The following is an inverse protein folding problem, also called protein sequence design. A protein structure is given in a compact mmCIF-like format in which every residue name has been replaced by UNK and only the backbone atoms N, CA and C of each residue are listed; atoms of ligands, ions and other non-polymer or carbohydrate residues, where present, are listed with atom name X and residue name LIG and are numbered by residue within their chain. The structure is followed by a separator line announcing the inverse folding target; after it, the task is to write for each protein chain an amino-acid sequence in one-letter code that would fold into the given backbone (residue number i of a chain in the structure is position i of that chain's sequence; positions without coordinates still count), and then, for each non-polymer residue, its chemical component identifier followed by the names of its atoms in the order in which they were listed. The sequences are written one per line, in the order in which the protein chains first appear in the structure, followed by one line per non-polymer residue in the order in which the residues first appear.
data_IF_302481426699
#
_entry.id   IF_302481426699
#
_cell.length_a   1.000
_cell.length_b   1.000
_cell.length_c   1.000
_cell.angle_alpha   90.00
_cell.angle_beta   90.00
_cell.angle_gamma   90.00
#
_symmetry.space_group_name_H-M   'P 1'
#
loop_
_entity.id
_entity.type
_entity.pdbx_description
1 polymer ?
#
# COMPACT_ATOMS: atom_id res chain seq x y z
N UNK A 1 -27.77 44.78 -35.43
CA UNK A 1 -28.70 44.49 -33.88
C UNK A 1 -29.60 42.91 -34.47
N UNK A 2 -29.05 41.74 -33.62
CA UNK A 2 -28.79 41.76 -32.70
C UNK A 2 -28.06 40.49 -32.59
N UNK A 3 -27.52 39.45 -31.40
CA UNK A 3 -26.05 38.59 -30.70
C UNK A 3 -26.06 37.83 -31.20
N UNK A 4 -24.69 36.70 -30.92
CA UNK A 4 -24.28 35.58 -31.71
C UNK A 4 -24.16 35.13 -29.66
N UNK A 5 -24.87 33.86 -29.79
CA UNK A 5 -25.09 33.36 -28.92
C UNK A 5 -23.71 31.64 -28.89
N UNK A 6 -22.71 31.55 -28.76
CA UNK A 6 -22.00 30.65 -28.47
C UNK A 6 -22.43 29.97 -27.59
N UNK A 7 -22.74 28.57 -27.70
CA UNK A 7 -23.18 27.26 -26.50
C UNK A 7 -21.51 26.79 -26.22
N UNK A 8 -20.54 27.74 -25.19
CA UNK A 8 -19.83 26.59 -24.85
C UNK A 8 -19.57 27.09 -23.32
N UNK A 9 -19.64 25.86 -22.65
CA UNK A 9 -18.84 25.48 -21.32
C UNK A 9 -18.96 26.56 -20.10
N UNK A 10 -19.92 26.15 -18.96
CA UNK A 10 -20.40 26.76 -17.77
C UNK A 10 -19.33 26.26 -16.75
N UNK A 11 -18.08 25.44 -17.22
CA UNK A 11 -17.50 25.01 -16.40
C UNK A 11 -15.64 25.03 -16.80
N UNK A 12 -15.26 26.29 -17.23
CA UNK A 12 -13.65 26.51 -17.56
C UNK A 12 -13.00 27.22 -16.49
N UNK A 13 -13.84 27.51 -15.27
CA UNK A 13 -13.31 29.23 -14.48
C UNK A 13 -13.36 28.77 -13.60
N UNK A 14 -13.08 27.16 -13.00
CA UNK A 14 -12.56 27.17 -11.78
C UNK A 14 -11.39 27.01 -11.08
N UNK A 15 -10.50 28.50 -10.99
CA UNK A 15 -8.98 28.46 -11.29
C UNK A 15 -8.52 27.86 -9.60
N UNK A 16 -8.02 26.17 -10.21
CA UNK A 16 -7.17 25.50 -9.43
C UNK A 16 -5.81 26.72 -8.78
N UNK A 17 -6.83 27.83 -7.81
CA UNK A 17 -5.98 28.69 -7.38
C UNK A 17 -4.48 28.18 -6.54
N UNK A 18 -3.16 28.90 -7.04
CA UNK A 18 -1.97 28.55 -6.07
C UNK A 18 -1.96 28.92 -4.74
N UNK A 19 -3.40 29.28 -4.38
CA UNK A 19 -3.36 30.01 -2.67
C UNK A 19 -4.31 29.34 -1.95
N UNK A 20 -3.62 27.71 -2.50
CA UNK A 20 -4.60 26.49 -1.07
C UNK A 20 -4.58 26.85 0.09
N UNK A 21 -5.26 26.14 1.31
CA UNK A 21 -4.98 26.24 2.37
C UNK A 21 -3.49 25.97 3.04
N UNK A 22 -2.87 26.80 3.52
CA UNK A 22 -1.50 26.17 4.37
C UNK A 22 -1.12 25.36 4.92
N UNK A 23 -0.18 24.89 4.75
CA UNK A 23 0.35 22.95 4.69
C UNK A 23 0.09 23.06 6.17
N UNK A 24 0.11 23.87 6.98
CA UNK A 24 0.31 23.27 8.76
C UNK A 24 -1.80 23.51 9.07
N UNK A 25 -2.31 23.97 8.29
CA UNK A 25 -3.94 24.25 8.77
C UNK A 25 -4.17 22.90 7.94
N UNK A 26 -3.75 22.27 7.07
CA UNK A 26 -4.24 21.11 6.07
C UNK A 26 -3.88 20.05 7.77
N UNK A 27 -2.35 19.65 8.19
CA UNK A 27 -2.73 18.92 9.14
C UNK A 27 -3.37 19.21 10.50
N UNK A 28 -3.62 20.22 11.04
CA UNK A 28 -4.93 20.42 12.07
C UNK A 28 -6.17 20.06 11.60
N UNK A 29 -6.36 20.08 10.18
CA UNK A 29 -7.82 19.80 10.16
C UNK A 29 -7.71 18.57 9.63
N UNK A 30 -6.42 17.61 9.69
CA UNK A 30 -6.67 15.99 9.40
C UNK A 30 -6.45 15.65 10.72
N UNK A 31 -5.57 15.87 11.70
CA UNK A 31 -6.45 15.69 13.02
C UNK A 31 -7.63 16.09 13.88
N UNK A 32 -8.02 17.41 13.23
CA UNK A 32 -9.34 17.20 14.11
C UNK A 32 -10.62 16.34 13.69
N UNK A 33 -9.92 15.99 12.28
CA UNK A 33 -11.51 14.89 11.56
C UNK A 33 -10.62 13.71 12.46
N UNK A 34 -9.32 13.41 12.57
CA UNK A 34 -8.65 11.84 12.85
C UNK A 34 -9.94 11.85 14.49
N UNK A 35 -9.52 12.96 15.01
CA UNK A 35 -10.41 12.82 16.34
C UNK A 35 -11.77 12.63 16.68
N UNK A 36 -12.44 13.24 15.70
CA UNK A 36 -13.96 12.71 15.63
C UNK A 36 -14.51 11.42 15.87
N UNK A 37 -13.40 10.76 14.88
CA UNK A 37 -13.65 9.07 14.64
C UNK A 37 -13.92 8.48 15.70
N UNK A 38 -15.02 7.31 15.87
CA UNK A 38 -14.85 6.87 17.13
C UNK A 38 -14.33 5.56 17.26
N UNK A 39 -14.50 4.81 16.28
CA UNK A 39 -13.61 3.75 16.15
C UNK A 39 -12.21 3.67 15.57
N UNK A 40 -11.26 2.63 15.68
CA UNK A 40 -10.00 2.63 15.86
C UNK A 40 -9.63 1.80 14.12
N UNK A 41 -10.95 1.24 13.81
CA UNK A 41 -10.77 1.14 12.17
C UNK A 41 -10.92 2.11 10.51
N UNK A 42 -11.66 2.94 11.57
CA UNK A 42 -12.02 4.05 10.87
C UNK A 42 -11.09 5.09 11.11
N UNK A 43 -10.72 5.04 11.87
CA UNK A 43 -9.31 6.03 12.07
C UNK A 43 -8.27 5.61 10.95
N UNK A 44 -7.73 4.38 10.74
CA UNK A 44 -6.87 3.80 10.32
C UNK A 44 -7.23 3.56 8.39
N UNK A 45 -8.37 3.49 8.55
CA UNK A 45 -9.43 3.36 6.74
C UNK A 45 -8.91 5.31 6.34
N UNK A 46 -9.35 6.05 7.28
CA UNK A 46 -9.38 7.65 7.47
C UNK A 46 -7.87 7.98 7.37
N UNK A 47 -6.63 7.86 7.98
CA UNK A 47 -5.32 7.67 7.60
C UNK A 47 -4.77 7.29 6.12
N UNK A 48 -5.34 5.76 5.94
CA UNK A 48 -4.90 5.62 4.80
C UNK A 48 -5.28 5.85 3.52
N UNK A 49 -6.46 6.73 3.51
CA UNK A 49 -7.28 7.39 2.44
C UNK A 49 -6.59 8.52 2.53
N UNK A 50 -5.59 8.91 3.49
CA UNK A 50 -5.07 10.37 3.44
C UNK A 50 -3.80 9.97 2.91
N UNK A 51 -2.71 9.03 3.28
CA UNK A 51 -2.13 8.17 2.41
C UNK A 51 -1.89 7.90 0.92
N UNK A 52 -3.66 7.90 0.35
CA UNK A 52 -3.52 7.69 -1.22
C UNK A 52 -3.80 9.02 -1.72
N UNK A 53 -4.39 9.84 -0.94
CA UNK A 53 -4.72 11.77 -1.55
C UNK A 53 -3.66 12.30 -1.81
N UNK A 54 -2.64 11.91 -0.97
CA UNK A 54 -1.63 12.92 -0.57
C UNK A 54 0.09 12.65 -0.99
N UNK A 55 -0.23 11.23 -2.13
CA UNK A 55 1.09 10.91 -2.83
C UNK A 55 2.00 10.46 -2.08
N UNK A 56 1.69 10.08 -1.13
CA UNK A 56 2.81 9.45 0.25
C UNK A 56 3.54 7.98 -0.71
N UNK A 57 3.20 7.29 -1.24
CA UNK A 57 3.38 6.09 -1.67
C UNK A 57 3.19 5.51 -2.59
N UNK A 58 2.87 6.82 -4.18
CA UNK A 58 2.55 6.41 -5.27
C UNK A 58 3.92 6.73 -6.35
N UNK A 59 4.17 5.12 -6.53
CA UNK A 59 5.37 4.71 -7.76
C UNK A 59 4.54 3.77 -8.48
N UNK A 60 3.32 4.16 -8.75
CA UNK A 60 2.51 3.35 -9.80
C UNK A 60 2.88 3.86 -10.98
N UNK A 61 2.61 2.91 -12.20
CA UNK A 61 2.54 3.35 -13.37
C UNK A 61 2.28 4.45 -14.27
N UNK A 62 1.45 5.08 -13.43
CA UNK A 62 0.80 5.98 -14.07
C UNK A 62 0.74 7.21 -13.58
N UNK A 63 1.57 7.91 -12.93
CA UNK A 63 1.57 9.52 -12.19
C UNK A 63 2.92 10.35 -12.79
N UNK A 64 2.52 11.36 -13.20
CA UNK A 64 3.98 12.62 -13.43
C UNK A 64 4.59 12.39 -12.02
N UNK A 65 5.51 12.86 -12.09
CA UNK A 65 6.62 13.36 -10.92
C UNK A 65 5.78 14.95 -10.29
N UNK A 66 4.54 14.80 -9.95
CA UNK A 66 3.71 15.99 -9.23
C UNK A 66 4.33 16.08 -7.39
N UNK A 67 5.60 17.11 -7.93
CA UNK A 67 6.06 18.18 -6.31
C UNK A 67 6.49 16.91 -4.78
N UNK A 68 7.27 16.66 -4.71
CA UNK A 68 8.29 16.58 -3.53
C UNK A 68 7.85 17.28 -2.28
N UNK A 69 6.68 17.77 -1.88
CA UNK A 69 5.81 18.32 -0.63
C UNK A 69 6.17 17.26 0.42
N UNK A 70 6.69 17.10 1.60
CA UNK A 70 6.50 16.58 2.66
C UNK A 70 5.25 16.27 2.89
N UNK A 71 4.57 14.96 2.90
CA UNK A 71 3.09 14.74 2.62
C UNK A 71 2.63 15.37 4.06
N UNK A 72 1.82 15.98 4.04
CA UNK A 72 1.31 15.70 5.72
C UNK A 72 0.93 15.20 6.12
N UNK A 73 0.48 14.07 5.82
CA UNK A 73 -0.06 12.72 5.98
C UNK A 73 1.20 12.24 7.34
N UNK A 74 2.89 12.17 6.63
CA UNK A 74 3.69 11.55 7.44
C UNK A 74 3.99 12.61 8.39
N UNK A 75 3.90 13.94 8.40
CA UNK A 75 3.93 14.87 8.73
C UNK A 75 2.83 14.96 10.97
N UNK A 76 1.84 14.54 10.15
CA UNK A 76 0.32 14.40 11.45
C UNK A 76 0.88 13.15 11.93
N UNK A 77 1.51 11.82 11.50
CA UNK A 77 2.00 10.72 12.58
C UNK A 77 2.68 11.59 13.04
N UNK A 78 4.21 12.31 12.59
CA UNK A 78 4.88 12.33 13.30
C UNK A 78 4.80 13.11 14.26
N UNK A 79 3.91 13.87 14.39
CA UNK A 79 3.42 14.85 15.36
C UNK A 79 2.46 14.37 16.60
N UNK A 80 1.42 13.31 15.91
CA UNK A 80 0.93 12.73 16.80
C UNK A 80 1.43 10.77 17.01
N UNK A 81 2.65 10.95 17.07
CA UNK A 81 2.90 9.36 17.00
C UNK A 81 2.75 8.55 18.06
N UNK A 82 2.64 9.03 19.21
CA UNK A 82 2.38 8.18 20.04
C UNK A 82 0.70 7.48 20.66
N UNK A 83 0.04 8.56 20.07
CA UNK A 83 -1.59 8.09 19.50
C UNK A 83 -1.83 7.50 18.42
N UNK A 84 -1.16 7.65 17.35
CA UNK A 84 -1.00 7.06 15.77
C UNK A 84 -0.80 5.92 15.69
N UNK A 85 0.19 5.63 16.08
CA UNK A 85 1.19 4.45 15.61
C UNK A 85 -0.06 3.01 16.12
N UNK A 86 -0.80 3.03 17.63
CA UNK A 86 -1.25 1.45 17.95
C UNK A 86 -2.80 1.66 16.27
N UNK A 87 -2.93 3.00 15.59
CA UNK A 87 -4.08 2.70 14.66
C UNK A 87 -3.30 2.14 13.43
N UNK A 88 -2.34 2.59 13.12
CA UNK A 88 -1.36 1.91 12.04
C UNK A 88 -0.70 1.04 11.60
N UNK A 89 -0.59 0.83 12.78
CA UNK A 89 0.23 -0.81 13.51
C UNK A 89 -0.51 -1.98 14.72
N UNK A 90 0.43 -2.54 14.85
CA UNK A 90 -0.49 -3.41 16.10
C UNK A 90 -1.22 -2.30 17.63
N UNK A 91 -2.15 -2.56 17.63
CA UNK A 91 -3.41 -3.86 17.32
C UNK A 91 -4.08 -3.88 15.71
N UNK A 92 -4.38 -2.49 15.72
CA UNK A 92 -5.52 -1.97 14.97
C UNK A 92 -5.23 -2.67 13.73
N UNK A 93 -3.79 -2.70 13.07
CA UNK A 93 -3.48 -3.68 11.52
C UNK A 93 -4.24 -4.24 11.32
N UNK A 94 -3.89 -5.71 11.99
CA UNK A 94 -4.32 -7.17 12.46
C UNK A 94 -6.37 -7.05 12.58
N UNK A 95 -6.60 -6.13 12.60
CA UNK A 95 -8.13 -5.90 12.43
C UNK A 95 -8.38 -5.49 11.19
N UNK A 96 -7.99 -4.61 10.51
CA UNK A 96 -7.51 -3.77 9.25
C UNK A 96 -7.39 -4.95 8.05
N UNK A 97 -6.56 -6.17 8.28
CA UNK A 97 -5.84 -6.96 7.64
C UNK A 97 -6.86 -8.12 7.03
N UNK A 98 -7.70 -8.51 8.90
CA UNK A 98 -9.08 -9.60 8.49
C UNK A 98 -10.00 -8.66 7.84
N UNK A 99 -9.91 -7.34 7.38
CA UNK A 99 -11.29 -6.64 7.14
C UNK A 99 -10.66 -6.72 5.73
N UNK A 100 -9.93 -6.50 4.90
CA UNK A 100 -8.82 -6.53 3.86
C UNK A 100 -9.78 -6.23 2.55
N UNK A 101 -10.73 -7.09 2.22
CA UNK A 101 -10.98 -7.36 1.12
C UNK A 101 -12.39 -6.36 1.45
N UNK A 102 -13.30 -6.45 2.40
CA UNK A 102 -14.11 -5.46 2.19
C UNK A 102 -13.77 -4.15 2.64
N UNK A 103 -12.79 -3.64 3.10
CA UNK A 103 -12.57 -1.98 3.16
C UNK A 103 -11.63 -1.71 1.61
N UNK A 104 -11.12 -2.53 1.05
CA UNK A 104 -10.33 -2.52 -0.24
C UNK A 104 -10.85 -1.13 -1.18
N UNK A 105 -10.33 -0.34 -1.66
CA UNK A 105 -10.57 0.66 -2.30
C UNK A 105 -9.69 0.70 -3.48
N UNK A 106 -8.28 0.79 -3.47
CA UNK A 106 -7.43 1.01 -4.48
C UNK A 106 -6.31 -0.11 -4.14
N UNK A 107 -5.78 -0.75 -4.72
CA UNK A 107 -4.38 -1.46 -4.67
C UNK A 107 -3.22 -0.43 -4.56
N UNK A 108 -2.61 -1.17 -2.90
CA UNK A 108 -1.43 -0.32 -3.02
C UNK A 108 -0.17 -1.11 -2.56
N UNK A 109 0.64 -0.86 -3.47
CA UNK A 109 2.05 -2.12 -3.66
C UNK A 109 1.68 -3.05 -4.82
N UNK A 110 2.86 -3.80 -4.74
CA UNK A 110 2.42 -4.76 -5.80
C UNK A 110 2.23 -6.12 -5.90
N UNK A 111 1.47 -6.63 -6.46
CA UNK A 111 0.54 -8.04 -6.06
C UNK A 111 1.12 -8.92 -7.23
N UNK A 112 1.66 -10.09 -6.69
CA UNK A 112 2.28 -10.99 -7.53
C UNK A 112 1.40 -12.31 -7.50
N UNK A 113 1.34 -13.22 -8.37
CA UNK A 113 0.54 -14.39 -8.60
C UNK A 113 0.84 -15.05 -9.09
N UNK A 114 1.12 -16.30 -8.62
CA UNK A 114 1.43 -17.59 -8.66
C UNK A 114 1.12 -18.28 -9.76
N UNK A 115 0.16 -17.98 -10.63
CA UNK A 115 -0.23 -18.44 -11.48
C UNK A 115 0.47 -17.48 -13.12
N UNK A 116 0.96 -16.59 -12.72
CA UNK A 116 1.37 -15.62 -13.68
C UNK A 116 2.96 -16.22 -13.31
N UNK A 117 3.27 -16.64 -12.87
CA UNK A 117 5.16 -16.37 -12.64
C UNK A 117 5.67 -16.14 -13.67
N UNK A 118 5.40 -15.79 -14.93
CA UNK A 118 6.49 -15.40 -15.97
C UNK A 118 6.16 -13.82 -16.48
N UNK A 119 5.14 -13.23 -15.74
CA UNK A 119 4.78 -11.83 -15.67
C UNK A 119 5.56 -11.13 -14.09
N UNK A 120 5.96 -11.91 -13.51
CA UNK A 120 6.76 -11.23 -11.94
C UNK A 120 7.68 -9.95 -12.60
N UNK A 121 8.38 -10.16 -13.55
CA UNK A 121 9.54 -9.19 -13.61
C UNK A 121 9.16 -8.30 -14.57
N UNK A 122 7.67 -8.05 -15.42
CA UNK A 122 7.12 -7.48 -16.10
C UNK A 122 6.21 -6.55 -15.09
N UNK A 123 5.94 -7.02 -14.35
CA UNK A 123 4.68 -6.21 -13.32
C UNK A 123 5.27 -5.76 -12.05
N UNK A 124 6.83 -6.28 -12.09
CA UNK A 124 7.28 -5.24 -10.73
C UNK A 124 8.36 -4.52 -11.69
N UNK A 125 8.83 -4.34 -12.83
CA UNK A 125 9.15 -3.35 -13.93
C UNK A 125 8.20 -1.78 -13.60
N UNK A 126 7.10 -2.37 -13.93
CA UNK A 126 6.45 -1.14 -13.52
C UNK A 126 6.15 0.32 -12.18
N UNK A 127 7.04 -0.55 -11.49
CA UNK A 127 7.19 0.16 -10.40
C UNK A 127 8.20 1.47 -10.31
N UNK A 128 9.23 1.19 -11.18
CA UNK A 128 10.54 2.57 -10.94
C UNK A 128 11.62 1.93 -11.99
N UNK A 129 12.55 2.47 -11.46
CA UNK A 129 14.01 2.18 -12.58
C UNK A 129 15.17 1.92 -11.49
N UNK A 130 15.93 1.22 -11.52
CA UNK A 130 16.58 0.94 -10.75
C UNK A 130 16.96 1.94 -9.55
N UNK A 131 17.18 3.05 -9.44
CA UNK A 131 17.57 3.62 -8.68
C UNK A 131 16.51 4.02 -8.24
N UNK A 132 14.97 4.04 -8.31
CA UNK A 132 13.94 4.74 -7.67
C UNK A 132 13.58 3.82 -6.20
N UNK A 133 14.09 2.51 -6.54
CA UNK A 133 13.52 1.61 -5.02
C UNK A 133 15.22 0.94 -4.53
N UNK A 134 14.75 1.72 -2.93
CA UNK A 134 15.93 0.96 -2.23
C UNK A 134 15.05 0.28 -1.43
N UNK A 135 14.03 -0.04 -1.10
CA UNK A 135 13.40 -0.67 0.28
C UNK A 135 12.31 -1.81 -0.35
N UNK A 136 12.38 -3.01 -0.31
CA UNK A 136 11.00 -4.08 -0.73
C UNK A 136 10.86 -4.69 0.54
N UNK A 137 9.52 -4.43 1.09
CA UNK A 137 9.23 -5.47 2.45
C UNK A 137 7.82 -6.32 1.20
N UNK A 138 8.23 -7.54 1.31
CA UNK A 138 7.50 -8.48 1.00
C UNK A 138 6.88 -9.75 1.97
N UNK A 139 6.12 -9.82 1.44
CA UNK A 139 5.20 -10.56 2.73
C UNK A 139 3.90 -11.85 1.67
N UNK A 140 4.39 -13.00 2.08
CA UNK A 140 3.15 -14.08 1.48
C UNK A 140 1.28 -14.09 2.28
N UNK A 141 1.89 -13.41 3.41
CA UNK A 141 0.56 -13.49 4.34
C UNK A 141 0.02 -14.23 5.39
N UNK A 142 1.46 -15.36 4.86
CA UNK A 142 0.55 -16.69 5.84
C UNK A 142 0.64 -17.05 7.18
N UNK A 143 1.65 -16.19 7.85
CA UNK A 143 1.68 -16.05 9.26
C UNK A 143 1.92 -14.85 9.82
N UNK A 144 0.84 -13.67 9.58
CA UNK A 144 0.61 -12.50 9.62
C UNK A 144 0.36 -12.44 11.26
N UNK A 145 1.69 -11.48 11.87
CA UNK A 145 1.23 -11.15 13.27
C UNK A 145 1.17 -12.44 13.98
N UNK A 146 -0.36 -12.65 14.76
CA UNK A 146 -0.58 -13.85 15.54
C UNK A 146 -2.19 -14.02 14.89
N UNK A 147 -2.55 -13.36 13.80
CA UNK A 147 -3.57 -13.58 13.49
C UNK A 147 -3.52 -15.01 12.34
N UNK A 148 -2.45 -15.85 12.07
CA UNK A 148 -2.31 -16.72 10.96
C UNK A 148 -2.44 -16.25 9.52
N UNK A 149 -3.01 -16.98 8.93
CA UNK A 149 -3.12 -16.93 7.31
C UNK A 149 -4.02 -15.89 6.88
N UNK A 150 -3.99 -14.65 6.32
CA UNK A 150 -4.43 -14.10 5.84
C UNK A 150 -4.80 -13.61 4.12
N UNK A 151 -3.82 -14.70 3.41
CA UNK A 151 -3.42 -14.50 1.95
C UNK A 151 -3.17 -13.11 1.77
N UNK A 152 -3.65 -12.87 0.85
CA UNK A 152 -3.21 -11.45 -0.01
C UNK A 152 -3.50 -10.49 0.82
N UNK A 153 -4.58 -10.53 1.64
CA UNK A 153 -4.98 -9.05 2.86
C UNK A 153 -3.46 -8.69 3.47
N UNK A 154 -2.60 -9.58 3.49
CA UNK A 154 -0.90 -10.08 4.28
C UNK A 154 -0.18 -8.45 3.59
N UNK A 155 -0.39 -8.35 2.54
CA UNK A 155 0.53 -7.11 1.44
C UNK A 155 0.32 -5.64 2.78
N UNK A 156 -0.82 -5.34 3.45
CA UNK A 156 -0.96 -4.57 4.15
C UNK A 156 -0.16 -4.03 5.59
N UNK A 157 0.64 -5.56 6.14
CA UNK A 157 1.52 -5.41 6.83
C UNK A 157 3.15 -5.01 5.95
N UNK A 158 3.64 -5.67 5.00
CA UNK A 158 4.49 -4.72 3.82
C UNK A 158 4.32 -3.38 4.02
N UNK A 159 3.14 -2.74 3.70
CA UNK A 159 2.54 -1.46 4.03
C UNK A 159 2.57 -0.18 5.20
N UNK A 160 2.36 -1.35 6.11
CA UNK A 160 2.56 -0.36 7.46
C UNK A 160 3.99 -0.76 7.74
N UNK A 161 4.73 -1.88 7.70
CA UNK A 161 6.13 -1.69 8.03
C UNK A 161 7.08 -0.07 7.39
N UNK A 162 6.76 -0.41 5.38
CA UNK A 162 7.38 1.17 5.16
C UNK A 162 7.12 2.04 5.56
N UNK A 163 5.47 2.73 5.94
CA UNK A 163 5.25 3.98 6.60
C UNK A 163 6.28 3.79 8.04
N UNK A 164 6.65 2.29 8.95
CA UNK A 164 7.09 2.97 10.31
C UNK A 164 8.64 3.45 9.52
N UNK A 165 9.46 2.56 8.56
CA UNK A 165 10.42 2.71 7.82
C UNK A 165 10.99 3.93 7.61
N UNK A 166 9.95 4.53 6.63
CA UNK A 166 9.85 5.91 6.66
C UNK A 166 9.85 7.10 7.66
N UNK A 167 9.18 6.90 8.71
CA UNK A 167 9.26 7.62 10.15
C UNK A 167 10.58 7.56 10.80
N UNK A 168 10.59 5.88 11.32
CA UNK A 168 11.61 6.15 12.17
C UNK A 168 13.16 5.73 11.43
N UNK A 169 13.38 5.54 10.42
CA UNK A 169 14.61 5.12 9.34
C UNK A 169 14.69 6.12 8.42
N UNK A 170 13.90 7.08 8.23
CA UNK A 170 13.61 8.22 7.20
C UNK A 170 14.30 7.47 5.87
N UNK A 171 14.29 6.56 5.52
CA UNK A 171 13.90 5.95 4.16
C UNK A 171 12.54 6.69 3.39
N UNK A 172 13.13 7.54 2.56
CA UNK A 172 11.85 8.67 1.50
C UNK A 172 11.17 7.38 1.07
N UNK A 173 9.82 7.71 1.17
CA UNK A 173 8.75 6.85 0.86
C UNK A 173 8.22 5.88 -0.33
N UNK A 174 8.49 7.03 -1.16
CA UNK A 174 8.65 7.11 -2.54
C UNK A 174 10.07 6.39 -3.10
N UNK A 175 10.65 5.81 -2.58
CA UNK A 175 12.28 4.61 -2.23
C UNK A 175 11.51 3.07 -1.41
N UNK A 176 10.11 3.12 -1.74
CA UNK A 176 10.24 2.20 -1.27
C UNK A 176 8.88 1.52 -2.07
N UNK A 177 8.54 -0.23 -1.73
CA UNK A 177 8.40 -1.35 -2.52
C UNK A 177 7.45 -2.02 -1.58
N UNK A 178 6.25 -2.33 -1.29
CA UNK A 178 5.19 -3.45 -0.68
C UNK A 178 5.18 -4.09 -1.73
N UNK A 179 5.42 -5.76 -1.27
CA UNK A 179 5.17 -6.77 -2.10
C UNK A 179 4.15 -7.90 -2.08
N UNK A 180 3.11 -8.06 -2.62
CA UNK A 180 2.54 -9.13 -2.01
C UNK A 180 2.54 -10.72 -2.88
N UNK A 181 3.28 -11.36 -2.44
CA UNK A 181 2.98 -12.89 -2.88
C UNK A 181 1.80 -13.67 -2.67
N UNK A 182 0.97 -13.91 -3.59
CA UNK A 182 -0.34 -14.53 -3.80
C UNK A 182 0.06 -15.86 -4.86
N UNK A 183 0.39 -17.11 -3.40
CA UNK A 183 -0.27 -18.10 -4.32
C UNK A 183 -0.80 -19.34 -3.18
N UNK A 184 -2.04 -18.47 -3.28
CA UNK A 184 -3.44 -19.17 -2.76
C UNK A 184 -3.30 -18.44 -0.87
N UNK A 185 -4.23 -19.17 -0.24
CA UNK A 185 -4.57 -19.04 1.26
C UNK A 185 -5.09 -20.16 1.62
N UNK A 186 -4.41 -20.83 2.73
CA UNK A 186 -5.10 -21.94 3.70
C UNK A 186 -6.34 -21.67 4.67
N UNK A 187 -6.40 -20.29 4.78
CA UNK A 187 -7.57 -19.62 5.03
C UNK A 187 -9.15 -20.02 4.52
N UNK A 188 -9.74 -20.72 4.88
CA UNK A 188 -11.04 -21.73 4.21
C UNK A 188 -11.79 -20.22 4.55
N UNK A 189 -12.13 -19.28 5.47
CA UNK A 189 -12.81 -18.40 5.52
C UNK A 189 -12.80 -17.36 4.57
N UNK A 190 -12.00 -16.72 4.02
CA UNK A 190 -10.95 -16.15 3.25
C UNK A 190 -11.50 -16.85 1.66
N UNK A 191 -11.15 -18.08 1.42
CA UNK A 191 -11.80 -18.54 0.20
C UNK A 191 -13.25 -18.65 0.21
N UNK A 192 -13.98 -19.40 0.68
CA UNK A 192 -15.29 -18.86 1.01
C UNK A 192 -15.99 -17.61 0.55
N UNK A 193 -15.36 -16.69 0.78
CA UNK A 193 -15.51 -15.13 0.80
C UNK A 193 -15.80 -15.00 -0.82
N UNK A 194 -16.83 -14.53 -1.01
CA UNK A 194 -17.07 -13.78 -2.45
C UNK A 194 -16.16 -12.67 -2.74
N UNK A 195 -15.84 -11.63 -1.68
CA UNK A 195 -15.26 -10.36 -1.46
C UNK A 195 -13.81 -10.89 -1.64
N UNK A 196 -13.49 -11.76 -1.87
CA UNK A 196 -12.04 -12.41 -1.33
C UNK A 196 -11.12 -11.80 -2.40
N UNK A 197 -10.22 -10.79 -2.34
CA UNK A 197 -9.22 -10.35 -3.45
C UNK A 197 -8.09 -11.15 -4.11
N UNK A 198 -7.89 -12.21 -3.19
CA UNK A 198 -6.74 -13.12 -3.63
C UNK A 198 -7.22 -14.86 -4.60
N UNK A 199 -6.41 -15.45 -4.42
CA UNK A 199 -6.44 -16.39 -5.54
C UNK A 199 -7.04 -17.39 -4.44
N UNK A 200 -8.36 -17.75 -4.90
CA UNK A 200 -9.58 -18.52 -3.85
C UNK A 200 -9.11 -20.65 -4.20
N UNK A 201 -7.86 -20.79 -3.79
CA UNK A 201 -7.30 -21.73 -3.85
C UNK A 201 -6.22 -22.58 -2.67
N UNK A 202 -6.13 -23.32 -2.20
CA UNK A 202 -5.09 -23.43 -1.39
C UNK A 202 -3.81 -23.06 -1.49
N UNK A 203 -2.91 -22.87 0.04
CA UNK A 203 -1.60 -22.46 -0.67
C UNK A 203 -0.81 -23.41 -1.86
N UNK A 204 -0.44 -22.99 -2.80
CA UNK A 204 0.66 -24.30 -3.53
C UNK A 204 2.19 -24.27 -2.54
N UNK A 205 2.66 -25.73 -2.74
CA UNK A 205 3.78 -25.65 -2.08
C UNK A 205 4.54 -26.41 -3.02
N UNK A 206 5.67 -26.70 -2.41
CA UNK A 206 6.97 -27.44 -3.19
C UNK A 206 7.39 -27.17 -4.63
N UNK A 207 7.64 -27.05 -5.31
CA UNK A 207 8.85 -26.81 -6.56
C UNK A 207 8.12 -25.73 -7.04
N UNK A 208 6.75 -25.83 -7.70
CA UNK A 208 5.97 -24.72 -7.69
C UNK A 208 6.41 -23.26 -6.95
N UNK A 209 5.89 -23.44 -5.92
CA UNK A 209 6.30 -21.94 -4.86
C UNK A 209 7.72 -22.00 -4.74
N UNK A 210 8.61 -22.73 -4.76
CA UNK A 210 9.70 -22.13 -4.81
C UNK A 210 10.72 -21.04 -5.68
N UNK A 211 10.04 -22.16 -7.16
CA UNK A 211 9.92 -21.09 -8.60
C UNK A 211 9.22 -20.05 -8.53
N UNK A 212 8.49 -19.99 -7.92
CA UNK A 212 7.67 -18.39 -7.99
C UNK A 212 8.56 -17.38 -7.15
N UNK A 213 8.59 -17.83 -5.95
CA UNK A 213 9.91 -17.31 -5.16
C UNK A 213 10.87 -16.67 -5.57
N UNK A 214 11.60 -17.46 -6.29
CA UNK A 214 12.86 -17.92 -6.39
C UNK A 214 12.89 -16.52 -8.36
N UNK A 215 11.70 -16.82 -8.99
CA UNK A 215 11.39 -15.41 -9.60
C UNK A 215 11.33 -14.10 -9.37
N UNK A 216 10.90 -14.22 -8.26
CA UNK A 216 10.39 -12.51 -7.77
C UNK A 216 11.76 -12.38 -7.39
N UNK A 217 12.34 -12.92 -6.42
CA UNK A 217 13.88 -12.55 -5.98
C UNK A 217 14.56 -12.55 -6.98
N UNK A 218 15.00 -13.20 -8.23
CA UNK A 218 15.87 -12.76 -9.22
C UNK A 218 15.11 -11.64 -9.89
N UNK A 219 14.01 -11.08 -10.23
CA UNK A 219 13.79 -10.38 -10.96
C UNK A 219 13.85 -8.76 -10.08
N UNK A 220 13.28 -9.02 -8.84
CA UNK A 220 13.79 -7.54 -7.96
C UNK A 220 15.00 -7.32 -8.00
N UNK A 221 16.32 -8.48 -8.29
CA UNK A 221 17.22 -8.00 -7.94
C UNK A 221 18.14 -7.83 -9.48
N UNK A 222 17.78 -7.96 -10.02
CA UNK A 222 17.95 -7.49 -11.72
C UNK A 222 17.42 -6.30 -11.67
N UNK A 223 15.96 -5.53 -11.44
CA UNK A 223 15.47 -4.57 -11.46
C UNK A 223 15.96 -3.68 -10.51
N UNK A 224 16.38 -3.72 -9.30
CA UNK A 224 16.52 -2.75 -8.29
C UNK A 224 17.56 -3.65 -7.69
N UNK A 225 18.94 -3.15 -8.28
CA UNK A 225 19.85 -3.91 -7.81
C UNK A 225 20.22 -3.30 -6.42
N UNK A 226 20.44 -2.79 -5.90
CA UNK A 226 20.83 -1.79 -4.78
C UNK A 226 19.70 -2.09 -3.87
N UNK A 227 18.30 -2.88 -3.90
CA UNK A 227 17.30 -2.79 -3.09
C UNK A 227 17.72 -3.52 -1.69
N UNK A 228 17.46 -3.32 -0.50
CA UNK A 228 16.96 -4.46 0.18
C UNK A 228 15.53 -5.47 0.32
N UNK A 229 15.82 -6.33 0.43
CA UNK A 229 14.39 -7.25 0.31
C UNK A 229 14.30 -7.71 1.70
N UNK A 230 13.26 -7.18 2.39
CA UNK A 230 12.69 -7.97 3.38
C UNK A 230 11.50 -8.75 3.44
N UNK A 231 11.98 -9.86 4.00
CA UNK A 231 10.55 -10.58 4.27
C UNK A 231 10.05 -10.59 5.90
N UNK A 232 8.93 -10.03 5.24
CA UNK A 232 7.69 -10.07 6.68
C UNK A 232 6.95 -11.24 6.91
N UNK A 233 6.50 -11.74 7.69
CA UNK A 233 5.42 -12.57 7.99
C UNK A 233 5.24 -13.68 7.43
N UNK A 234 6.43 -14.27 6.86
CA UNK A 234 5.94 -15.79 5.67
C UNK A 234 5.58 -16.71 6.97
N UNK A 235 5.15 -18.13 6.50
CA UNK A 235 4.50 -18.44 7.04
C UNK A 235 5.85 -19.87 7.21
N UNK A 236 5.96 -20.52 8.17
CA UNK A 236 6.92 -21.78 8.80
C UNK A 236 7.32 -22.44 7.72
N UNK A 237 8.26 -22.93 6.96
CA UNK A 237 8.74 -24.25 6.25
C UNK A 237 7.75 -25.35 6.73
N UNK A 238 7.03 -26.19 6.63
CA UNK A 238 6.27 -27.19 6.65
C UNK A 238 6.38 -27.71 5.89
N UNK A 239 7.50 -29.01 6.95
CA UNK A 239 8.25 -30.50 6.17
C UNK A 239 7.74 -30.40 5.71
#
# INVERSE_FOLDING_TARGET
MPPSKDHSSKFSHLPLTTSGPQDCAQVQRAYQQYSELQDDLAKNTFMTSMKTRMGCFSIGPFQLPLLRRKSNILELIQDHIKEMYPIIYTPTEGTTIQNFSRIFRRPEGCFLNIGDTDRVYHDLAQWGEPQDIDYIVVTDGEEILGIGDQGMGGVLISIAKLVLTTLCAGIHANRTLAVGLDYGTDNEKLRNNDLYLGLKHPRVRGEKYEKFVETFVQSARKLYPKAYIYFEDFGLPNE
#
